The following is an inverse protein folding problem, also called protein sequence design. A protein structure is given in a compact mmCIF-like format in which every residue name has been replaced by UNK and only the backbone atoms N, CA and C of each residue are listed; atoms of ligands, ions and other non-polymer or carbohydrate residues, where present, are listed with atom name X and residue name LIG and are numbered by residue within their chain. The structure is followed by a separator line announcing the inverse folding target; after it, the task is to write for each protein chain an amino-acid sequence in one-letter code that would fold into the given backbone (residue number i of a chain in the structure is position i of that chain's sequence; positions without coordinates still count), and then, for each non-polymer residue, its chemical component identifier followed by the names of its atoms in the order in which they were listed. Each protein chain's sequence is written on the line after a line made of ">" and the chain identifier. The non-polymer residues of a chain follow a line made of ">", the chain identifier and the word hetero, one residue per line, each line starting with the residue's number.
data_IF_993869755997
#
_entry.id   IF_993869755997
#
_cell.length_a   1.000
_cell.length_b   1.000
_cell.length_c   1.000
_cell.angle_alpha   90.00
_cell.angle_beta   90.00
_cell.angle_gamma   90.00
#
_symmetry.space_group_name_H-M   'P 1'
#
loop_
_entity.id
_entity.type
_entity.pdbx_description
1 polymer ?
#
# COMPACT_ATOMS: atom_id res chain seq x y z
N UNK A 1 1.04 26.27 -43.79
CA UNK A 1 0.66 25.17 -42.58
C UNK A 1 0.89 25.19 -41.64
N UNK A 2 -0.60 24.88 -41.18
CA UNK A 2 -0.70 24.81 -39.50
C UNK A 2 -0.17 23.56 -38.65
N UNK A 3 -0.17 23.16 -37.57
CA UNK A 3 -0.03 21.77 -37.34
C UNK A 3 -0.49 20.96 -37.46
N UNK A 4 -2.09 21.66 -37.70
CA UNK A 4 -3.24 20.53 -38.18
C UNK A 4 -3.32 20.09 -39.42
N UNK A 5 -2.23 20.68 -40.56
CA UNK A 5 -2.24 20.13 -41.59
C UNK A 5 -1.38 19.09 -41.56
N UNK A 6 -0.42 19.54 -41.22
CA UNK A 6 0.50 18.23 -41.03
C UNK A 6 0.83 17.13 -40.09
N UNK A 7 -0.10 17.09 -39.13
CA UNK A 7 -0.39 16.13 -38.24
C UNK A 7 -1.30 15.51 -38.49
N UNK A 8 -1.43 14.11 -38.60
CA UNK A 8 -2.92 13.28 -38.63
C UNK A 8 -3.23 12.79 -37.37
N UNK A 9 -4.19 13.26 -36.83
CA UNK A 9 -4.78 13.20 -35.63
C UNK A 9 -5.41 11.77 -35.54
N UNK A 10 -6.03 11.17 -36.56
CA UNK A 10 -6.99 10.30 -36.53
C UNK A 10 -5.66 9.06 -35.93
N UNK A 11 -4.50 9.04 -36.37
CA UNK A 11 -3.46 7.59 -36.27
C UNK A 11 -3.38 7.70 -34.37
N UNK A 12 -3.44 8.59 -34.02
CA UNK A 12 -3.57 9.13 -32.33
C UNK A 12 -4.49 8.44 -31.37
N UNK A 13 -5.95 9.26 -32.15
CA UNK A 13 -7.40 9.11 -32.00
C UNK A 13 -6.98 7.37 -31.96
N UNK A 14 -6.95 6.36 -32.80
CA UNK A 14 -6.85 5.38 -33.15
C UNK A 14 -6.51 4.61 -32.19
N UNK A 15 -5.02 4.94 -31.91
CA UNK A 15 -4.19 4.50 -30.41
C UNK A 15 -4.79 4.78 -29.51
N UNK A 16 -5.07 5.73 -29.21
CA UNK A 16 -5.72 5.51 -27.97
C UNK A 16 -7.35 4.80 -27.65
N UNK A 17 -8.01 5.12 -28.43
CA UNK A 17 -9.74 4.30 -28.89
C UNK A 17 -9.52 3.06 -28.75
N UNK A 18 -7.95 2.17 -29.30
CA UNK A 18 -7.66 0.83 -29.03
C UNK A 18 -7.21 0.53 -28.02
N UNK A 19 -6.80 1.10 -27.26
CA UNK A 19 -5.86 1.01 -26.10
C UNK A 19 -7.13 0.88 -25.12
N UNK A 20 -8.47 1.89 -25.20
CA UNK A 20 -9.54 1.92 -24.02
C UNK A 20 -10.31 0.82 -24.24
N UNK A 21 -10.20 0.61 -25.33
CA UNK A 21 -11.37 -0.53 -26.06
C UNK A 21 -11.12 -2.18 -25.88
N UNK A 22 -9.91 -2.54 -25.69
CA UNK A 22 -9.39 -4.17 -26.20
C UNK A 22 -8.38 -4.08 -24.90
N UNK A 23 -7.63 -3.46 -24.43
CA UNK A 23 -6.27 -3.45 -23.67
C UNK A 23 -6.72 -4.40 -21.78
N UNK A 24 -6.51 -5.47 -21.37
CA UNK A 24 -7.04 -6.07 -20.08
C UNK A 24 -7.04 -4.96 -18.98
N UNK A 25 -6.08 -3.75 -18.96
CA UNK A 25 -6.49 -3.27 -17.71
C UNK A 25 -7.29 -2.04 -17.90
N UNK A 26 -7.92 -1.76 -19.19
CA UNK A 26 -8.84 -0.91 -19.27
C UNK A 26 -10.46 -1.62 -18.58
N UNK A 27 -10.81 -1.63 -17.85
CA UNK A 27 -12.16 -2.69 -17.50
C UNK A 27 -13.56 -1.40 -17.29
N UNK A 28 -14.54 -1.99 -17.04
CA UNK A 28 -15.71 -1.38 -16.71
C UNK A 28 -15.81 -1.06 -15.32
N UNK A 29 -15.71 0.37 -14.87
CA UNK A 29 -15.91 0.45 -13.45
C UNK A 29 -16.79 0.24 -13.13
N UNK A 30 -16.44 -0.36 -11.16
CA UNK A 30 -17.92 -0.52 -10.77
C UNK A 30 -18.43 0.51 -10.23
N UNK A 31 -19.27 0.80 -9.97
CA UNK A 31 -19.95 1.84 -9.60
C UNK A 31 -21.08 1.78 -8.64
N UNK A 32 -21.56 1.00 -8.13
CA UNK A 32 -22.30 0.73 -7.23
C UNK A 32 -22.65 1.58 -5.99
N UNK A 33 -20.97 1.87 -5.33
CA UNK A 33 -21.30 3.28 -4.47
C UNK A 33 -19.70 4.21 -5.02
N UNK A 34 -19.63 4.96 -3.91
CA UNK A 34 -18.21 5.75 -4.24
C UNK A 34 -17.13 5.09 -3.61
N UNK A 35 -17.24 3.89 -2.76
CA UNK A 35 -16.13 3.16 -2.09
C UNK A 35 -15.83 2.07 -3.32
N UNK A 36 -16.63 1.26 -3.73
CA UNK A 36 -16.72 0.56 -5.31
C UNK A 36 -15.84 1.07 -5.93
N UNK A 37 -15.90 2.13 -6.41
CA UNK A 37 -15.10 2.84 -7.51
C UNK A 37 -13.88 2.69 -7.33
N UNK A 38 -13.25 4.24 -6.01
CA UNK A 38 -11.99 4.18 -5.78
C UNK A 38 -11.42 2.76 -5.17
N UNK A 39 -11.74 1.71 -4.60
CA UNK A 39 -11.41 0.35 -4.50
C UNK A 39 -10.79 -0.20 -5.91
N UNK A 40 -11.87 0.22 -6.81
CA UNK A 40 -11.87 -0.43 -8.46
C UNK A 40 -10.40 0.04 -8.60
N UNK A 41 -10.36 1.30 -8.57
CA UNK A 41 -9.05 2.34 -9.27
C UNK A 41 -7.55 1.72 -8.52
N UNK A 42 -7.85 1.41 -7.48
CA UNK A 42 -6.83 0.79 -6.76
C UNK A 42 -6.34 -0.79 -6.43
N UNK A 43 -6.82 -1.10 -7.20
CA UNK A 43 -6.65 -2.65 -7.61
C UNK A 43 -5.41 -3.01 -8.27
N UNK A 44 -4.83 -4.21 -7.39
CA UNK A 44 -3.43 -4.40 -8.37
C UNK A 44 -3.97 -6.38 -8.65
N UNK A 45 -3.09 -6.65 -9.74
CA UNK A 45 -3.59 -7.87 -10.18
C UNK A 45 -2.13 -8.48 -10.62
N UNK A 46 -2.05 -9.74 -10.29
CA UNK A 46 -0.54 -10.19 -10.69
C UNK A 46 -1.14 -11.03 -12.15
N UNK A 47 -2.33 -11.67 -12.16
CA UNK A 47 -2.27 -12.22 -13.58
C UNK A 47 -2.63 -10.64 -14.72
N UNK A 48 -2.48 -11.68 -16.06
CA UNK A 48 -2.23 -10.91 -17.78
C UNK A 48 -0.65 -10.98 -17.81
N UNK A 49 -0.58 -10.25 -19.27
CA UNK A 49 0.65 -10.07 -19.67
C UNK A 49 1.74 -9.94 -19.11
N UNK A 50 2.78 -10.92 -19.23
CA UNK A 50 3.83 -10.61 -18.20
C UNK A 50 3.29 -10.60 -16.77
N UNK A 51 2.72 -11.14 -16.24
CA UNK A 51 2.38 -11.48 -14.88
C UNK A 51 2.25 -13.43 -14.81
N UNK A 52 1.62 -13.74 -14.08
CA UNK A 52 1.06 -15.08 -13.79
C UNK A 52 -0.34 -15.48 -14.44
N UNK A 53 -0.12 -16.94 -14.53
CA UNK A 53 -1.83 -17.99 -14.46
C UNK A 53 -2.07 -18.77 -13.51
N UNK A 54 -3.42 -18.69 -13.30
CA UNK A 54 -3.57 -19.11 -12.46
C UNK A 54 -3.48 -20.98 -11.98
N UNK A 55 -3.32 -21.22 -12.94
CA UNK A 55 -2.95 -22.78 -13.34
C UNK A 55 -1.11 -22.58 -12.68
N UNK A 56 -0.30 -21.73 -12.65
CA UNK A 56 0.99 -21.73 -12.45
C UNK A 56 1.16 -21.00 -10.86
N UNK A 57 0.36 -20.76 -9.98
CA UNK A 57 0.12 -19.50 -9.38
C UNK A 57 0.04 -20.72 -8.02
N UNK A 58 0.90 -20.93 -7.29
CA UNK A 58 1.43 -21.56 -5.87
C UNK A 58 0.79 -21.12 -4.58
N UNK A 59 1.10 -21.54 -3.56
CA UNK A 59 0.91 -21.08 -2.67
C UNK A 59 1.86 -20.07 -2.22
N UNK A 60 2.99 -20.40 -2.41
CA UNK A 60 4.12 -18.87 -2.33
C UNK A 60 3.98 -17.40 -2.66
N UNK A 61 3.26 -17.69 -4.11
CA UNK A 61 2.84 -16.03 -4.50
C UNK A 61 1.60 -15.63 -4.03
N UNK A 62 0.46 -16.10 -3.61
CA UNK A 62 -0.31 -15.71 -2.78
C UNK A 62 -0.39 -15.65 -1.23
N UNK A 63 0.76 -15.70 -0.94
CA UNK A 63 0.91 -15.84 0.62
C UNK A 63 1.37 -14.52 0.76
N UNK A 64 1.12 -13.80 2.02
CA UNK A 64 0.97 -12.67 2.67
C UNK A 64 2.82 -12.47 2.98
N UNK A 65 3.74 -11.51 2.43
CA UNK A 65 5.22 -11.78 2.78
C UNK A 65 5.41 -9.77 3.72
N UNK A 66 6.16 -10.30 4.70
CA UNK A 66 6.56 -9.11 5.54
C UNK A 66 6.83 -7.92 4.47
N UNK A 67 7.20 -7.81 3.90
CA UNK A 67 7.34 -6.51 2.84
C UNK A 67 5.71 -5.75 1.88
N UNK A 68 4.63 -7.02 2.53
CA UNK A 68 3.54 -6.28 2.11
C UNK A 68 2.81 -5.29 3.06
N UNK A 69 3.38 -5.06 4.53
CA UNK A 69 2.99 -4.24 5.13
C UNK A 69 3.01 -2.77 4.80
N UNK A 70 1.52 -2.26 5.11
CA UNK A 70 1.55 -0.76 4.33
C UNK A 70 1.65 -0.52 2.81
N UNK A 71 1.34 -1.90 2.26
CA UNK A 71 1.71 -1.82 0.56
C UNK A 71 0.53 -2.21 0.01
N UNK A 72 0.48 -3.46 0.45
CA UNK A 72 -0.79 -4.59 -0.07
C UNK A 72 -1.49 -4.53 0.95
N UNK A 73 -2.70 -4.62 0.98
CA UNK A 73 -3.78 -5.33 2.13
C UNK A 73 -3.78 -6.88 2.48
N UNK A 74 -2.94 -7.01 3.24
CA UNK A 74 -3.47 -8.55 3.80
C UNK A 74 -4.82 -9.15 3.60
N UNK A 75 -5.94 -8.32 3.88
CA UNK A 75 -7.49 -8.74 4.48
C UNK A 75 -8.04 -8.76 2.80
N UNK A 76 -7.99 -7.64 1.94
CA UNK A 76 -8.41 -7.76 0.89
C UNK A 76 -8.16 -8.07 -0.18
N UNK A 77 -8.92 -9.12 -0.54
CA UNK A 77 -8.80 -10.47 -1.66
C UNK A 77 -10.17 -11.00 -1.82
N UNK A 78 -9.89 -11.92 -3.23
CA UNK A 78 -10.97 -12.32 -3.95
C UNK A 78 -11.13 -13.74 -3.28
N UNK A 79 -12.40 -14.41 -2.85
CA UNK A 79 -12.43 -15.73 -2.55
C UNK A 79 -12.36 -16.59 -4.21
N UNK A 80 -11.80 -17.65 -3.69
CA UNK A 80 -12.08 -18.62 -5.08
C UNK A 80 -10.26 -18.97 -5.58
N UNK A 81 -10.04 -18.98 -7.13
CA UNK A 81 -9.30 -19.51 -8.03
C UNK A 81 -8.34 -18.28 -8.17
N UNK A 82 -8.79 -17.01 -7.68
CA UNK A 82 -8.17 -15.89 -7.76
C UNK A 82 -7.03 -15.05 -5.94
N UNK A 83 -7.23 -15.75 -5.08
CA UNK A 83 -7.19 -15.71 -3.89
C UNK A 83 -5.69 -15.40 -3.86
N UNK A 84 -5.33 -14.04 -3.45
CA UNK A 84 -4.17 -13.78 -3.54
C UNK A 84 -2.96 -13.21 -4.46
N UNK A 85 -4.14 -13.59 -5.31
CA UNK A 85 -3.51 -12.36 -6.71
C UNK A 85 -4.22 -11.27 -7.74
N UNK A 86 -5.13 -11.08 -6.74
CA UNK A 86 -5.73 -9.87 -6.67
C UNK A 86 -5.51 -9.13 -5.46
N UNK A 87 -5.24 -8.04 -5.34
CA UNK A 87 -4.84 -7.33 -4.29
C UNK A 87 -5.07 -6.06 -4.51
N UNK A 88 -5.56 -5.07 -3.34
CA UNK A 88 -5.89 -3.80 -3.34
C UNK A 88 -4.85 -3.18 -2.44
N UNK A 89 -4.00 -1.74 -2.57
CA UNK A 89 -3.40 -0.84 -1.99
C UNK A 89 -3.68 -0.52 -0.73
N UNK A 90 -2.90 -0.35 0.20
CA UNK A 90 -3.04 0.31 1.49
C UNK A 90 -3.30 1.75 1.50
N UNK A 91 -4.25 2.16 2.92
CA UNK A 91 -4.93 3.40 2.43
C UNK A 91 -3.67 4.96 1.88
N UNK A 92 -2.14 4.55 2.59
CA UNK A 92 -1.37 5.47 2.31
C UNK A 92 -0.05 5.04 1.53
N UNK A 93 -0.43 3.86 0.91
CA UNK A 93 0.79 3.16 0.02
C UNK A 93 0.45 4.11 -1.68
N UNK A 94 1.69 4.28 -2.40
CA UNK A 94 2.03 5.24 -3.51
C UNK A 94 2.96 4.41 -4.61
N UNK A 95 2.37 4.50 -5.29
CA UNK A 95 3.38 4.00 -6.51
C UNK A 95 4.69 5.38 -7.02
N UNK A 96 5.56 5.11 -7.08
CA UNK A 96 6.47 5.98 -7.33
C UNK A 96 6.91 5.92 -9.25
N UNK A 97 7.68 6.66 -9.45
CA UNK A 97 7.75 7.29 -10.59
C UNK A 97 8.45 5.42 -11.37
N UNK A 98 9.47 5.19 -10.86
CA UNK A 98 9.66 3.37 -11.00
C UNK A 98 8.52 2.00 -11.24
N UNK A 99 7.92 2.57 -10.56
CA UNK A 99 6.49 1.59 -10.24
C UNK A 99 7.01 0.46 -9.21
N UNK A 100 7.72 1.12 -8.07
CA UNK A 100 7.32 0.65 -6.64
C UNK A 100 6.31 1.06 -5.97
N UNK A 101 5.97 0.01 -5.07
CA UNK A 101 4.91 0.69 -4.01
C UNK A 101 5.76 1.23 -2.84
N UNK A 102 5.56 1.98 -2.23
CA UNK A 102 6.08 3.01 -1.23
C UNK A 102 4.62 2.80 -0.41
N UNK A 103 5.42 3.03 1.07
CA UNK A 103 4.86 3.52 2.49
C UNK A 103 5.11 4.26 3.21
N UNK A 104 4.55 5.24 3.68
CA UNK A 104 5.08 6.75 4.74
C UNK A 104 5.52 5.85 6.39
N UNK A 105 6.66 6.53 6.56
CA UNK A 105 7.26 6.70 7.66
C UNK A 105 7.76 7.92 7.97
N UNK A 106 7.28 7.71 9.87
CA UNK A 106 7.96 9.05 10.79
C UNK A 106 9.39 8.71 10.87
N UNK A 107 10.79 9.41 10.61
CA UNK A 107 12.12 9.61 10.69
C UNK A 107 12.15 9.75 12.31
N UNK A 108 13.09 9.00 13.09
CA UNK A 108 13.08 8.71 14.29
C UNK A 108 14.30 8.72 14.69
N UNK A 109 15.22 9.85 15.66
CA UNK A 109 16.24 10.43 16.09
C UNK A 109 16.53 10.14 17.19
N UNK A 110 17.28 9.67 17.84
CA UNK A 110 17.92 9.19 19.88
C UNK A 110 16.38 9.54 20.18
N UNK A 111 15.24 8.72 20.30
CA UNK A 111 14.57 8.39 20.57
C UNK A 111 13.74 9.09 20.55
N UNK A 112 13.50 10.17 19.73
CA UNK A 112 12.70 11.64 19.22
C UNK A 112 11.97 11.06 18.12
N UNK A 113 10.67 10.85 17.75
CA UNK A 113 10.19 10.99 16.51
C UNK A 113 9.68 12.30 16.12
N UNK A 114 9.99 12.83 14.72
CA UNK A 114 9.68 13.82 14.30
C UNK A 114 8.29 13.39 13.76
N UNK A 115 7.29 14.60 14.34
CA UNK A 115 5.88 14.86 14.39
C UNK A 115 5.50 15.75 13.44
N UNK A 116 6.46 16.36 12.32
CA UNK A 116 5.91 17.33 11.42
C UNK A 116 5.37 16.20 10.36
N UNK A 117 4.27 16.59 9.98
CA UNK A 117 4.07 15.67 8.51
C UNK A 117 4.11 15.71 7.41
N UNK A 118 5.09 17.06 7.50
CA UNK A 118 5.88 17.35 6.13
C UNK A 118 7.06 16.81 5.59
N UNK A 119 7.68 16.17 6.91
CA UNK A 119 8.70 15.37 6.67
C UNK A 119 8.81 13.86 7.19
N UNK A 120 7.09 13.57 6.46
CA UNK A 120 6.88 12.04 6.78
C UNK A 120 8.04 11.45 4.87
N UNK A 121 8.59 10.58 5.48
CA UNK A 121 9.22 9.95 4.17
C UNK A 121 8.74 8.97 3.80
N UNK A 122 8.18 8.53 2.34
CA UNK A 122 8.37 7.59 1.59
C UNK A 122 9.12 6.66 1.47
N UNK A 123 8.88 5.34 1.55
CA UNK A 123 10.20 4.27 1.45
C UNK A 123 9.51 2.71 0.67
N UNK A 124 10.30 2.19 -0.12
CA UNK A 124 10.00 1.45 -1.20
C UNK A 124 10.55 0.06 0.28
N UNK A 125 10.07 -1.25 -0.33
CA UNK A 125 10.68 -2.29 0.39
C UNK A 125 12.00 -2.87 1.26
N UNK A 126 12.56 -2.61 -0.19
CA UNK A 126 14.02 -2.55 -0.05
C UNK A 126 15.00 -1.36 0.28
N UNK A 127 14.44 -0.67 0.94
CA UNK A 127 15.24 0.68 1.53
C UNK A 127 14.10 0.38 3.40
N UNK A 128 13.79 0.01 3.35
CA UNK A 128 12.99 -0.36 4.83
C UNK A 128 13.69 -1.50 5.63
N UNK A 129 14.46 -2.74 4.06
CA UNK A 129 15.05 -3.92 5.04
C UNK A 129 16.30 -3.35 5.96
N UNK A 130 16.08 -4.34 7.13
CA UNK A 130 16.84 -4.01 8.31
C UNK A 130 16.52 -2.76 9.33
N UNK A 131 15.71 -2.18 8.91
CA UNK A 131 15.36 -0.77 9.80
C UNK A 131 14.16 -1.67 11.02
N UNK A 132 14.68 -0.96 12.21
CA UNK A 132 13.48 -1.13 13.01
C UNK A 132 12.78 0.28 13.23
N UNK A 133 11.60 -0.61 13.07
CA UNK A 133 10.44 0.50 13.05
C UNK A 133 9.42 0.17 13.92
N UNK A 134 8.96 1.71 14.80
CA UNK A 134 8.07 1.21 16.00
C UNK A 134 6.36 1.50 15.49
N UNK A 135 5.90 0.88 16.60
CA UNK A 135 4.14 0.72 16.15
C UNK A 135 3.86 2.41 15.88
N UNK A 136 2.81 2.38 15.05
CA UNK A 136 1.79 3.49 15.33
C UNK A 136 0.99 3.91 16.66
N UNK A 137 1.01 2.91 16.86
CA UNK A 137 0.39 3.60 18.43
C UNK A 137 0.99 3.80 19.55
N UNK A 138 2.53 3.39 19.68
CA UNK A 138 3.26 3.39 20.54
C UNK A 138 3.00 5.03 21.21
N UNK A 139 2.79 5.17 22.69
CA UNK A 139 2.89 6.03 23.66
C UNK A 139 4.00 7.20 23.29
N UNK A 140 3.61 8.31 23.29
CA UNK A 140 4.46 9.20 23.09
C UNK A 140 4.09 10.74 23.89
N UNK A 141 5.41 11.43 24.36
CA UNK A 141 5.47 12.84 25.02
C UNK A 141 4.77 13.81 23.94
N UNK A 142 4.41 15.00 23.97
CA UNK A 142 4.23 15.93 23.47
C UNK A 142 5.32 16.43 22.47
N UNK A 143 6.61 16.47 22.63
CA UNK A 143 7.69 16.60 22.45
C UNK A 143 8.66 15.36 21.17
N UNK A 144 7.60 14.19 20.97
CA UNK A 144 7.65 13.33 20.08
C UNK A 144 8.40 12.27 20.94
N UNK A 145 8.87 12.29 21.77
CA UNK A 145 9.76 11.03 23.07
C UNK A 145 8.80 10.07 22.75
N UNK A 146 9.42 9.05 23.38
CA UNK A 146 8.90 7.72 23.76
C UNK A 146 8.42 7.42 25.55
N UNK A 147 7.46 7.36 25.49
CA UNK A 147 7.16 7.31 27.50
C UNK A 147 7.13 6.01 27.69
N UNK A 148 8.10 4.82 26.84
CA UNK A 148 8.18 3.52 27.65
C UNK A 148 9.57 3.42 27.37
N UNK A 149 10.07 2.85 28.50
CA UNK A 149 12.01 2.44 28.46
C UNK A 149 11.87 1.81 27.31
N UNK A 150 11.33 0.59 26.39
CA UNK A 150 11.23 -0.41 25.94
C UNK A 150 10.20 -0.52 24.97
N UNK A 151 10.01 -0.25 23.72
CA UNK A 151 9.70 -0.26 22.87
C UNK A 151 8.97 -1.56 21.88
N UNK A 152 7.58 -1.74 21.34
CA UNK A 152 7.42 -3.06 20.74
C UNK A 152 7.73 -2.50 18.92
N UNK A 153 9.10 -3.22 18.31
CA UNK A 153 9.41 -2.30 17.03
C UNK A 153 9.15 -3.62 16.21
N UNK A 154 9.00 -3.60 14.90
CA UNK A 154 9.14 -4.33 13.51
C UNK A 154 10.38 -4.28 12.90
N UNK A 155 11.09 -5.84 13.17
CA UNK A 155 12.57 -5.52 11.80
C UNK A 155 12.04 -6.96 11.01
N UNK A 156 11.96 -6.40 9.64
CA UNK A 156 11.28 -7.27 8.78
C UNK A 156 9.92 -8.67 9.11
N UNK A 157 10.32 -9.47 9.34
CA UNK A 157 9.59 -10.78 9.99
C UNK A 157 9.65 -11.16 11.44
N UNK A 158 10.13 -10.10 12.19
CA UNK A 158 10.27 -10.71 13.87
C UNK A 158 9.45 -9.02 14.12
N UNK A 159 9.48 -9.22 15.83
CA UNK A 159 8.93 -7.90 16.41
C UNK A 159 9.57 -8.28 17.40
N UNK A 160 10.56 -7.83 17.46
CA UNK A 160 11.88 -7.31 18.79
C UNK A 160 11.18 -6.44 19.83
N UNK A 161 11.41 -6.78 21.42
CA UNK A 161 11.54 -5.20 22.04
C UNK A 161 12.79 -4.34 22.12
N UNK A 162 12.93 -3.48 21.99
CA UNK A 162 13.96 -2.75 21.81
C UNK A 162 14.12 -1.27 22.55
N UNK A 163 15.04 -0.76 23.05
CA UNK A 163 15.08 0.70 23.82
C UNK A 163 14.89 1.43 22.53
N UNK A 164 14.14 2.60 22.79
CA UNK A 164 13.74 3.89 21.89
C UNK A 164 14.86 4.41 21.28
N UNK A 165 16.45 4.05 21.44
CA UNK A 165 17.42 4.62 21.02
C UNK A 165 17.71 3.92 19.83
N UNK A 166 17.24 2.88 19.22
CA UNK A 166 17.62 1.89 18.52
C UNK A 166 16.43 1.92 17.18
N UNK A 167 15.34 2.51 17.66
CA UNK A 167 14.29 3.00 16.62
C UNK A 167 14.43 3.82 15.46
N UNK A 168 14.45 3.49 14.31
CA UNK A 168 14.87 4.78 13.10
C UNK A 168 13.51 5.16 12.44
N UNK A 169 12.39 4.10 12.16
CA UNK A 169 11.40 4.72 11.99
C UNK A 169 10.49 4.45 12.97
N UNK A 170 9.22 5.31 12.72
CA UNK A 170 7.77 4.98 13.32
C UNK A 170 6.86 5.31 12.42
N UNK A 171 5.76 4.15 12.25
CA UNK A 171 4.35 4.13 11.39
C UNK A 171 3.99 5.37 11.45
N UNK A 172 3.35 5.87 10.59
CA UNK A 172 2.55 7.54 10.76
C UNK A 172 0.88 6.77 11.57
N UNK A 173 0.38 6.10 11.14
CA UNK A 173 -0.96 5.57 11.79
C UNK A 173 -1.16 3.86 11.49
N UNK A 174 -1.67 3.43 12.71
CA UNK A 174 -1.87 1.76 12.78
C UNK A 174 -2.79 1.54 11.89
N UNK A 175 -3.64 1.84 11.06
CA UNK A 175 -4.41 1.64 9.87
C UNK A 175 -3.74 2.12 8.91
N UNK A 176 -2.48 1.88 8.04
CA UNK A 176 -1.91 1.72 6.95
C UNK A 176 -1.29 0.59 6.89
N UNK A 177 -1.58 -0.64 7.67
CA UNK A 177 -1.49 -1.68 7.08
C UNK A 177 -2.76 -2.32 6.27
N UNK A 178 -4.21 -1.81 6.16
CA UNK A 178 -5.14 -1.75 5.33
C UNK A 178 -5.53 -1.22 4.82
N UNK A 179 -6.17 -1.89 3.32
CA UNK A 179 -7.15 -0.88 2.37
C UNK A 179 -7.74 -0.21 2.80
N UNK A 180 -8.33 0.93 2.01
CA UNK A 180 -9.25 2.04 2.39
C UNK A 180 -10.44 1.17 2.73
N UNK A 181 -11.31 0.55 1.87
CA UNK A 181 -12.31 -1.09 2.15
C UNK A 181 -12.19 -1.56 3.49
N UNK A 182 -11.38 -1.77 3.83
CA UNK A 182 -10.80 -2.76 5.00
C UNK A 182 -11.27 -2.10 6.66
N UNK A 183 -10.39 -0.77 6.15
CA UNK A 183 -10.46 -0.15 7.54
C UNK A 183 -11.68 0.64 7.62
N UNK A 184 -12.43 0.92 6.43
CA UNK A 184 -14.28 1.13 7.00
C UNK A 184 -14.90 0.13 7.70
N UNK A 185 -14.39 -1.20 6.97
CA UNK A 185 -14.98 -2.61 7.39
C UNK A 185 -15.04 -3.11 9.05
N UNK A 186 -13.42 -2.48 9.48
CA UNK A 186 -13.10 -2.43 10.81
C UNK A 186 -13.91 -1.49 12.07
N UNK A 187 -14.26 -0.99 11.44
CA UNK A 187 -14.84 0.01 11.67
C UNK A 187 -16.71 -0.32 12.64
N UNK A 188 -16.81 -0.99 11.34
CA UNK A 188 -18.33 -1.90 11.72
C UNK A 188 -18.13 -2.45 12.89
N UNK A 189 -17.20 -3.74 12.87
CA UNK A 189 -16.90 -4.68 13.76
C UNK A 189 -16.33 -4.23 15.33
N UNK A 190 -16.17 -2.89 15.56
CA UNK A 190 -15.59 -2.34 16.57
C UNK A 190 -17.00 -2.05 17.33
N UNK A 191 -17.71 -1.50 16.48
CA UNK A 191 -19.43 -1.05 16.92
C UNK A 191 -19.97 -2.11 17.86
N UNK A 192 -20.21 -3.03 17.25
CA UNK A 192 -20.14 -4.36 17.96
C UNK A 192 -19.38 -4.93 19.63
N UNK A 193 -20.53 -4.42 20.35
CA UNK A 193 -20.15 -5.21 21.97
C UNK A 193 -21.04 -6.72 21.72
N UNK A 194 -19.76 -7.63 22.13
CA UNK A 194 -20.33 -8.60 21.99
C UNK A 194 -20.39 -8.63 24.12
#
# INVERSE_FOLDING_TARGET
>A
FTPIDLINAKTISSVINTFFGTNALSQFMDQTNPLAEITHKRRLSALGPGGLSRERAGFEVRDVHYTHYGRLCPIETPEGPNIGLISSLCVYAKINDLGFIETPYRKVADGKVDLDNEHVTYLTAEVEEGQLIAQGNAPLFDDGTFRNPKVKARLDADFPIVPPAEIQLMDVAPQQIASIAASLLSLIHISEPT
#
